data_IF_491841316895
#
_entry.id   IF_491841316895
#
_cell.length_a   1.000
_cell.length_b   1.000
_cell.length_c   1.000
_cell.angle_alpha   90.00
_cell.angle_beta   90.00
_cell.angle_gamma   90.00
#
_symmetry.space_group_name_H-M   'P 1'
#
loop_
_entity.id
_entity.type
_entity.pdbx_description
1 polymer ?
#
# COMPACT_ATOMS: atom_id res chain seq x y z
N UNK A 1 59.37 -37.48 -9.48
CA UNK A 1 59.87 -35.58 -9.78
C UNK A 1 58.57 -35.03 -9.19
N UNK A 2 58.29 -34.38 -8.13
CA UNK A 2 57.40 -33.65 -8.11
C UNK A 2 57.73 -32.32 -9.33
N UNK A 3 55.79 -32.06 -9.35
CA UNK A 3 55.31 -30.68 -10.04
C UNK A 3 54.24 -30.55 -9.56
N UNK A 4 54.48 -29.52 -8.36
CA UNK A 4 53.64 -28.53 -7.86
C UNK A 4 53.38 -27.12 -8.52
N UNK A 5 52.25 -26.77 -9.20
CA UNK A 5 52.27 -25.68 -9.92
C UNK A 5 50.61 -25.44 -9.83
N UNK A 6 50.34 -25.31 -8.81
CA UNK A 6 49.44 -23.91 -8.38
C UNK A 6 48.62 -23.41 -9.63
N UNK A 7 47.70 -23.52 -9.57
CA UNK A 7 46.92 -22.55 -10.37
C UNK A 7 45.36 -21.98 -9.34
N UNK A 8 45.53 -21.94 -8.25
CA UNK A 8 44.64 -21.45 -7.37
C UNK A 8 44.51 -19.60 -7.44
N UNK A 9 43.88 -19.25 -8.61
CA UNK A 9 43.74 -17.86 -8.83
C UNK A 9 42.39 -17.25 -8.95
N UNK A 10 41.35 -18.29 -7.95
CA UNK A 10 40.30 -17.47 -7.95
C UNK A 10 39.30 -17.60 -6.74
N UNK A 11 39.92 -16.93 -5.53
CA UNK A 11 39.46 -16.54 -4.52
C UNK A 11 40.37 -15.05 -3.86
N UNK A 12 40.65 -14.06 -4.41
CA UNK A 12 40.12 -12.35 -3.55
C UNK A 12 39.19 -12.14 -3.67
N UNK A 13 38.86 -12.49 -1.59
CA UNK A 13 37.04 -11.39 -1.82
C UNK A 13 37.59 -10.38 -2.10
N UNK A 14 36.84 -9.44 -3.10
CA UNK A 14 36.08 -8.00 -3.46
C UNK A 14 35.64 -7.57 -1.73
N UNK A 15 36.14 -7.24 -0.96
CA UNK A 15 35.49 -6.57 0.41
C UNK A 15 34.80 -5.35 -0.01
N UNK A 16 34.00 -5.28 -0.94
CA UNK A 16 32.85 -4.33 -1.28
C UNK A 16 32.35 -4.22 0.21
N UNK A 17 32.57 -3.05 0.43
CA UNK A 17 32.32 -2.15 2.09
C UNK A 17 30.85 -1.91 1.05
N UNK A 18 30.02 -2.24 1.57
CA UNK A 18 28.45 -1.90 1.45
C UNK A 18 28.55 -0.67 2.45
N UNK A 19 28.99 0.65 2.09
CA UNK A 19 28.32 1.86 3.03
C UNK A 19 27.18 1.48 2.85
N UNK A 20 26.52 1.59 4.10
CA UNK A 20 25.11 2.04 4.65
C UNK A 20 24.86 3.50 5.08
N UNK A 21 24.24 3.97 3.99
CA UNK A 21 23.84 5.38 4.05
C UNK A 21 22.86 6.00 5.24
N UNK A 22 23.08 5.88 6.49
CA UNK A 22 22.03 6.15 7.54
C UNK A 22 22.10 7.48 7.92
N UNK A 23 21.11 8.18 7.77
CA UNK A 23 20.68 9.09 8.12
C UNK A 23 21.50 9.79 9.42
N UNK A 24 22.08 10.68 9.56
CA UNK A 24 22.82 11.23 10.47
C UNK A 24 22.61 12.59 11.09
N UNK A 25 22.76 12.72 12.32
CA UNK A 25 22.01 13.87 12.74
C UNK A 25 23.03 14.58 13.47
N UNK A 26 23.64 15.69 13.41
CA UNK A 26 24.40 16.92 13.83
C UNK A 26 23.97 17.31 14.88
N UNK A 27 24.17 17.06 16.08
CA UNK A 27 23.07 17.56 17.49
C UNK A 27 24.17 18.34 18.41
N UNK A 28 23.38 19.03 19.35
CA UNK A 28 24.39 19.37 20.56
C UNK A 28 25.16 18.79 21.65
N UNK A 29 24.29 17.63 21.84
CA UNK A 29 24.50 16.73 22.25
C UNK A 29 23.49 15.06 22.01
N UNK A 30 23.94 14.18 22.23
CA UNK A 30 23.13 13.06 21.97
C UNK A 30 23.66 11.57 21.86
N UNK A 31 23.17 10.46 22.26
CA UNK A 31 22.83 9.01 22.42
C UNK A 31 22.35 8.44 22.10
N UNK A 32 22.38 7.05 21.96
CA UNK A 32 21.51 5.86 21.82
C UNK A 32 21.81 4.62 23.01
N UNK A 33 20.54 4.26 23.45
CA UNK A 33 20.44 2.79 24.24
C UNK A 33 19.77 1.79 23.88
N UNK A 34 19.64 0.71 24.67
CA UNK A 34 18.34 -0.05 23.95
C UNK A 34 17.93 -0.54 25.72
N UNK A 35 16.84 -0.55 26.10
CA UNK A 35 16.24 -1.16 27.35
C UNK A 35 14.81 -1.92 26.65
N UNK A 36 15.17 -3.29 27.36
CA UNK A 36 13.65 -4.05 27.12
C UNK A 36 13.51 -4.54 24.98
N UNK A 37 14.78 -4.68 25.03
CA UNK A 37 14.58 -4.88 23.11
C UNK A 37 14.13 -3.20 22.24
N UNK A 38 14.17 -2.02 22.85
CA UNK A 38 13.94 -1.19 22.40
C UNK A 38 15.22 -0.37 22.01
N UNK A 39 15.44 0.11 20.65
CA UNK A 39 16.69 1.05 20.43
C UNK A 39 15.89 2.25 20.81
N UNK A 40 15.89 3.26 21.66
CA UNK A 40 15.87 4.59 21.70
C UNK A 40 17.15 5.41 21.54
N UNK A 41 16.96 5.90 20.31
CA UNK A 41 17.92 7.28 20.21
C UNK A 41 17.65 8.55 20.25
N UNK A 42 18.26 9.61 20.98
CA UNK A 42 18.17 10.55 21.55
C UNK A 42 19.31 11.82 21.06
N UNK A 43 18.81 13.07 20.40
CA UNK A 43 19.54 14.17 20.59
C UNK A 43 18.99 15.28 21.14
N UNK A 44 19.99 16.08 21.86
CA UNK A 44 18.74 17.31 22.39
C UNK A 44 18.99 18.56 21.54
N UNK A 45 18.22 18.82 20.65
CA UNK A 45 17.97 20.23 20.06
C UNK A 45 18.34 21.70 20.40
N UNK A 46 19.00 22.58 19.72
CA UNK A 46 18.49 23.77 20.07
C UNK A 46 17.50 24.47 20.25
N UNK A 47 17.57 25.35 21.50
CA UNK A 47 16.49 25.75 22.14
C UNK A 47 15.91 26.97 20.78
N UNK A 48 16.55 27.21 19.88
CA UNK A 48 15.95 27.78 18.75
C UNK A 48 16.71 27.33 17.50
N UNK A 49 16.03 26.97 16.32
CA UNK A 49 16.94 26.73 14.97
C UNK A 49 16.74 28.31 13.97
N UNK A 50 17.56 28.22 13.89
CA UNK A 50 18.19 28.76 12.87
C UNK A 50 18.39 28.87 11.45
N UNK A 51 18.00 29.63 10.05
CA UNK A 51 17.94 29.34 9.12
C UNK A 51 19.24 29.53 8.66
N UNK A 52 20.54 29.24 8.28
CA UNK A 52 21.77 29.82 7.78
C UNK A 52 21.85 29.40 6.13
N UNK A 53 21.54 30.63 5.12
CA UNK A 53 21.95 30.53 3.68
C UNK A 53 23.03 31.31 3.28
N UNK A 54 23.81 30.68 2.36
CA UNK A 54 24.47 31.13 1.87
C UNK A 54 24.77 31.42 0.34
N UNK A 55 23.41 31.30 -0.22
CA UNK A 55 23.09 31.41 -1.63
C UNK A 55 23.23 29.91 -2.39
N UNK A 56 24.03 29.25 -1.88
CA UNK A 56 24.60 27.82 -2.55
C UNK A 56 24.45 26.73 -1.78
N UNK A 57 24.02 27.05 -0.31
CA UNK A 57 23.68 26.13 0.31
C UNK A 57 22.80 26.50 1.47
N UNK A 58 21.51 25.48 1.97
CA UNK A 58 20.62 26.12 2.64
C UNK A 58 21.21 25.31 4.11
N UNK A 59 21.03 25.33 5.71
CA UNK A 59 21.18 24.60 6.50
C UNK A 59 20.04 25.22 7.32
N UNK A 60 18.90 24.30 7.38
CA UNK A 60 17.94 23.69 8.72
C UNK A 60 18.80 22.81 9.85
N UNK A 61 18.86 23.73 10.91
CA UNK A 61 19.94 23.04 11.74
C UNK A 61 18.57 23.24 13.15
N UNK A 62 17.38 21.70 12.55
CA UNK A 62 16.86 21.44 13.84
C UNK A 62 16.02 20.54 13.56
N UNK A 63 16.60 19.64 14.47
CA UNK A 63 15.89 18.39 15.01
C UNK A 63 15.75 16.86 14.10
N UNK A 64 16.01 15.59 14.50
CA UNK A 64 15.76 14.87 14.44
C UNK A 64 14.39 14.70 14.05
N UNK A 65 13.80 14.67 12.75
CA UNK A 65 12.56 14.93 12.33
C UNK A 65 11.93 13.39 12.17
N UNK A 66 11.23 12.79 12.71
CA UNK A 66 10.82 11.42 12.81
C UNK A 66 10.47 11.17 11.40
N UNK A 67 11.21 10.37 10.78
CA UNK A 67 10.92 9.75 9.29
C UNK A 67 9.58 9.93 9.22
N UNK A 68 8.69 10.67 8.27
CA UNK A 68 7.28 10.49 8.09
C UNK A 68 7.40 9.48 7.85
N UNK A 69 6.82 8.36 8.64
CA UNK A 69 6.13 7.25 8.08
C UNK A 69 4.87 7.33 7.64
N UNK A 70 5.03 8.05 6.20
CA UNK A 70 4.15 7.98 5.27
C UNK A 70 3.61 5.99 4.84
N UNK A 71 4.20 5.64 5.63
CA UNK A 71 3.60 3.96 5.39
C UNK A 71 2.64 3.76 6.77
N UNK A 72 1.68 3.03 5.94
CA UNK A 72 0.56 2.53 6.92
C UNK A 72 1.02 1.49 7.78
N UNK A 73 0.59 2.07 9.18
CA UNK A 73 1.20 1.13 10.34
C UNK A 73 0.19 -0.21 10.58
N UNK A 74 -1.19 -0.11 10.23
CA UNK A 74 -1.89 -1.00 9.90
C UNK A 74 -1.99 -2.11 8.82
N UNK A 75 -3.48 -2.50 8.26
CA UNK A 75 -3.58 -3.62 7.40
C UNK A 75 -3.54 -2.68 5.94
N UNK A 76 -2.80 -3.35 5.24
CA UNK A 76 -3.21 -2.11 3.49
C UNK A 76 -3.88 -3.29 2.57
N UNK A 77 -3.95 -2.80 1.40
CA UNK A 77 -4.79 -3.28 0.43
C UNK A 77 -4.09 -2.18 -0.94
N UNK A 78 -4.14 -3.21 -1.84
CA UNK A 78 -3.91 -2.29 -3.28
C UNK A 78 -4.99 -2.56 -4.52
N UNK A 79 -5.90 -1.26 -4.33
CA UNK A 79 -7.30 -1.06 -5.23
C UNK A 79 -6.82 -0.74 -6.36
N UNK A 80 -7.16 -1.84 -7.26
CA UNK A 80 -5.95 -1.96 -9.04
C UNK A 80 -7.35 -1.96 -9.58
N UNK A 81 -7.78 -0.85 -10.60
CA UNK A 81 -9.13 -0.69 -11.35
C UNK A 81 -8.37 -0.67 -12.77
N UNK A 82 -8.39 -1.32 -13.42
CA UNK A 82 -8.05 -1.08 -15.32
C UNK A 82 -9.74 -0.61 -15.59
N UNK A 83 -9.59 0.93 -16.25
CA UNK A 83 -10.53 1.86 -16.48
C UNK A 83 -11.04 1.24 -18.04
N UNK A 84 -12.07 2.00 -18.18
CA UNK A 84 -12.64 1.67 -19.74
C UNK A 84 -12.75 3.61 -19.95
N UNK A 85 -13.25 3.85 -20.58
CA UNK A 85 -13.54 5.27 -21.87
C UNK A 85 -13.87 6.50 -20.48
N UNK A 86 -14.29 5.80 -19.33
CA UNK A 86 -15.56 6.53 -18.89
C UNK A 86 -14.90 6.62 -17.27
N UNK A 87 -13.56 6.84 -16.83
CA UNK A 87 -12.75 6.43 -15.61
C UNK A 87 -13.38 7.46 -14.41
N UNK A 88 -13.73 8.96 -14.44
CA UNK A 88 -14.24 9.74 -13.62
C UNK A 88 -15.39 9.51 -13.03
N UNK A 89 -16.85 8.28 -13.91
CA UNK A 89 -18.19 8.07 -13.53
C UNK A 89 -17.50 6.84 -11.79
N UNK A 90 -16.74 6.57 -12.08
CA UNK A 90 -16.40 5.17 -11.14
C UNK A 90 -15.53 5.86 -9.84
N UNK A 91 -16.43 4.85 -8.93
CA UNK A 91 -15.58 5.33 -7.20
C UNK A 91 -15.91 4.11 -6.73
N UNK A 92 -15.06 4.03 -5.20
CA UNK A 92 -15.23 3.22 -4.50
C UNK A 92 -14.90 3.66 -3.16
N UNK A 93 -15.21 2.61 -1.91
CA UNK A 93 -15.55 2.63 -0.70
C UNK A 93 -15.23 1.50 -0.17
N UNK A 94 -14.42 1.13 1.30
CA UNK A 94 -13.91 0.28 1.76
C UNK A 94 -14.77 0.63 3.22
N UNK A 95 -15.31 -0.21 4.15
CA UNK A 95 -15.79 -0.40 5.15
C UNK A 95 -15.10 -1.23 6.42
N UNK A 96 -15.34 -0.68 7.41
CA UNK A 96 -15.23 -1.78 8.69
C UNK A 96 -16.76 -2.75 8.60
N UNK A 97 -16.00 -3.84 9.87
CA UNK A 97 -17.62 -4.76 10.16
C UNK A 97 -18.83 -3.89 10.71
N UNK A 98 -18.50 -2.46 11.09
CA UNK A 98 -19.50 -1.52 11.58
C UNK A 98 -20.35 -0.86 10.88
N UNK A 99 -19.84 -1.37 8.91
CA UNK A 99 -20.28 -0.63 8.00
C UNK A 99 -19.63 1.04 7.80
N UNK A 100 -19.07 1.45 8.98
CA UNK A 100 -18.31 2.66 8.64
C UNK A 100 -17.44 2.73 7.50
N UNK A 101 -17.60 4.03 6.67
CA UNK A 101 -16.75 4.06 5.69
C UNK A 101 -15.40 4.75 6.06
N UNK A 102 -14.10 3.48 5.98
CA UNK A 102 -12.85 3.85 6.77
C UNK A 102 -11.82 4.54 5.24
N UNK A 103 -12.50 4.30 4.15
CA UNK A 103 -11.62 4.50 2.82
C UNK A 103 -12.11 4.81 1.78
N UNK A 104 -11.98 5.72 1.05
CA UNK A 104 -12.73 6.19 -0.25
C UNK A 104 -11.81 6.31 -1.66
N UNK A 105 -12.40 6.47 -2.42
CA UNK A 105 -11.52 6.87 -3.56
C UNK A 105 -11.95 6.39 -4.87
N UNK A 106 -11.04 6.67 -6.24
CA UNK A 106 -11.73 6.58 -7.78
C UNK A 106 -10.86 7.02 -8.91
N UNK A 107 -10.73 6.67 -9.94
CA UNK A 107 -10.29 7.36 -11.32
C UNK A 107 -10.11 8.78 -11.03
N UNK A 108 -9.82 9.34 -12.11
CA UNK A 108 -9.86 10.91 -12.19
C UNK A 108 -9.75 10.64 -13.86
N UNK A 109 -10.65 11.97 -14.10
CA UNK A 109 -10.60 12.47 -15.52
C UNK A 109 -9.54 12.40 -16.06
N UNK A 110 -9.06 11.51 -17.45
CA UNK A 110 -7.58 11.79 -18.01
C UNK A 110 -7.02 10.22 -18.02
N UNK A 111 -7.81 9.40 -16.53
CA UNK A 111 -7.40 7.91 -16.89
C UNK A 111 -7.89 6.98 -17.70
N UNK A 112 -8.37 7.27 -19.28
CA UNK A 112 -9.32 6.77 -19.46
C UNK A 112 -8.46 4.83 -19.93
N UNK A 113 -8.89 4.43 -20.22
CA UNK A 113 -8.49 2.76 -20.73
C UNK A 113 -7.10 2.34 -20.36
N UNK A 114 -6.78 2.79 -18.72
CA UNK A 114 -5.51 2.31 -18.53
C UNK A 114 -5.71 1.46 -16.95
N UNK A 115 -4.69 0.95 -16.48
CA UNK A 115 -4.59 0.67 -15.08
C UNK A 115 -4.41 1.57 -13.99
N UNK A 116 -5.22 1.93 -12.91
CA UNK A 116 -5.05 3.14 -12.22
C UNK A 116 -5.13 1.76 -10.67
N UNK A 117 -3.90 1.63 -9.95
CA UNK A 117 -3.54 1.26 -8.69
C UNK A 117 -3.11 2.49 -7.90
N UNK A 118 -3.76 2.01 -6.42
CA UNK A 118 -4.05 2.90 -5.15
C UNK A 118 -3.84 2.37 -4.14
N UNK A 119 -2.82 2.05 -3.18
CA UNK A 119 -2.22 1.45 -1.71
C UNK A 119 -3.04 2.19 -0.78
N UNK A 120 -4.04 1.01 0.15
CA UNK A 120 -5.14 2.31 1.34
C UNK A 120 -4.74 1.47 2.29
N UNK A 121 -4.52 2.73 3.38
CA UNK A 121 -4.45 2.02 4.54
C UNK A 121 -6.11 1.88 5.26
N UNK A 122 -5.82 1.27 5.78
CA UNK A 122 -7.14 0.70 6.85
C UNK A 122 -6.99 0.13 8.52
N UNK A 123 -5.90 0.74 8.26
CA UNK A 123 -5.70 1.24 9.79
C UNK A 123 -4.54 1.81 10.68
N UNK A 124 -4.86 1.50 11.93
CA UNK A 124 -3.36 2.44 12.71
C UNK A 124 -2.25 1.13 13.14
N UNK A 125 -3.08 0.34 13.10
CA UNK A 125 -2.15 -0.90 13.61
C UNK A 125 -2.70 -2.88 13.02
N UNK A 126 -1.66 -3.52 12.47
CA UNK A 126 -2.31 -4.60 11.72
C UNK A 126 -3.18 -5.55 12.80
N UNK A 127 -4.17 -6.03 12.82
CA UNK A 127 -5.00 -6.87 13.33
C UNK A 127 -5.88 -7.59 12.41
N UNK A 128 -6.36 -8.62 13.22
CA UNK A 128 -7.49 -9.63 12.21
C UNK A 128 -8.43 -8.59 12.59
N UNK A 129 -9.32 -8.73 11.10
CA UNK A 129 -10.24 -7.54 10.90
C UNK A 129 -10.69 -8.16 9.81
N UNK A 130 -12.51 -8.29 9.15
CA UNK A 130 -13.07 -7.88 8.14
C UNK A 130 -13.66 -6.45 7.61
N UNK A 131 -13.45 -6.27 6.20
CA UNK A 131 -13.83 -5.27 5.72
C UNK A 131 -14.78 -5.67 4.54
N UNK A 132 -15.34 -4.61 4.24
CA UNK A 132 -16.15 -4.90 3.11
C UNK A 132 -15.89 -3.94 1.85
N UNK A 133 -15.68 -4.33 0.65
CA UNK A 133 -15.18 -3.35 -0.57
C UNK A 133 -16.81 -3.06 -1.47
N UNK A 134 -16.82 -1.92 -2.13
CA UNK A 134 -18.06 -1.79 -3.05
C UNK A 134 -17.00 -0.72 -3.82
N UNK A 135 -17.68 -0.64 -5.24
CA UNK A 135 -17.22 -0.19 -5.88
C UNK A 135 -18.91 0.03 -6.76
N UNK A 136 -18.61 1.47 -7.40
CA UNK A 136 -19.77 2.17 -7.72
C UNK A 136 -19.30 2.94 -9.17
N UNK A 137 -20.36 3.08 -9.85
CA UNK A 137 -20.46 3.92 -11.61
C UNK A 137 -21.80 4.91 -11.53
N UNK A 138 -21.24 5.85 -11.40
CA UNK A 138 -22.50 6.69 -11.50
C UNK A 138 -23.33 6.51 -12.62
N UNK A 139 -22.99 6.38 -13.81
CA UNK A 139 -23.77 6.25 -15.14
C UNK A 139 -24.43 4.75 -14.89
N UNK A 140 -23.86 3.66 -14.46
CA UNK A 140 -24.63 2.55 -14.60
C UNK A 140 -24.41 1.59 -15.42
N UNK A 141 -23.39 1.95 -16.24
CA UNK A 141 -23.09 0.84 -16.86
C UNK A 141 -21.30 0.51 -16.77
N UNK A 142 -20.78 0.61 -15.81
CA UNK A 142 -19.49 -0.09 -15.08
C UNK A 142 -18.76 0.13 -15.84
N UNK A 143 -17.59 -1.10 -15.86
CA UNK A 143 -16.68 -1.02 -16.62
C UNK A 143 -16.88 -1.63 -17.81
N UNK A 144 -17.05 -1.08 -18.62
CA UNK A 144 -17.42 -1.57 -20.03
C UNK A 144 -15.93 -2.19 -21.21
N UNK A 145 -15.78 -3.26 -21.98
CA UNK A 145 -15.27 -4.09 -23.12
C UNK A 145 -13.92 -4.05 -21.68
N UNK A 146 -12.26 -3.52 -22.42
CA UNK A 146 -11.35 -4.10 -21.54
C UNK A 146 -11.17 -3.65 -19.65
N UNK A 147 -12.54 -3.14 -19.05
CA UNK A 147 -12.38 -2.67 -17.84
C UNK A 147 -13.14 -3.74 -16.69
N UNK A 148 -12.19 -3.72 -15.64
CA UNK A 148 -11.71 -5.30 -14.39
C UNK A 148 -11.42 -4.33 -13.13
N UNK A 149 -11.73 -4.81 -12.14
CA UNK A 149 -11.53 -4.12 -10.89
C UNK A 149 -10.97 -5.27 -10.08
N UNK A 150 -9.64 -5.72 -9.17
CA UNK A 150 -8.93 -6.26 -8.53
C UNK A 150 -8.55 -5.24 -6.72
N UNK A 151 -8.80 -6.09 -5.88
CA UNK A 151 -8.20 -5.49 -4.78
C UNK A 151 -7.45 -6.68 -4.17
N UNK A 152 -6.00 -6.10 -3.74
CA UNK A 152 -5.24 -6.95 -3.90
C UNK A 152 -4.14 -6.70 -2.30
N UNK A 153 -3.87 -7.88 -1.96
CA UNK A 153 -2.83 -7.22 -0.95
C UNK A 153 -1.56 -6.47 -1.37
N UNK A 154 -0.33 -5.95 -0.87
CA UNK A 154 0.37 -5.00 -0.98
C UNK A 154 1.79 -6.18 -1.68
N UNK A 155 1.79 -7.69 -1.45
CA UNK A 155 2.81 -8.61 -2.10
C UNK A 155 2.37 -9.19 -3.63
N UNK A 156 0.90 -8.34 -3.69
CA UNK A 156 -0.25 -9.04 -5.16
C UNK A 156 -0.96 -9.80 -5.14
N UNK A 157 -1.03 -10.45 -3.95
CA UNK A 157 -1.83 -11.73 -3.91
C UNK A 157 -3.32 -11.04 -4.21
N UNK A 158 -4.42 -11.61 -5.25
CA UNK A 158 -5.60 -10.95 -5.28
C UNK A 158 -6.70 -11.52 -4.08
N UNK A 159 -7.26 -10.73 -3.35
CA UNK A 159 -8.56 -10.99 -2.41
C UNK A 159 -9.32 -11.07 -2.74
N UNK A 160 -9.72 -9.84 -4.05
CA UNK A 160 -11.64 -9.74 -4.63
C UNK A 160 -11.31 -9.19 -6.04
N UNK A 161 -12.13 -9.60 -6.86
CA UNK A 161 -12.00 -9.23 -8.14
C UNK A 161 -12.99 -9.34 -8.55
N UNK A 162 -13.66 -8.74 -10.06
CA UNK A 162 -14.45 -8.93 -10.80
C UNK A 162 -14.06 -8.46 -12.64
N UNK A 163 -14.25 -9.48 -13.23
CA UNK A 163 -13.19 -9.24 -14.96
C UNK A 163 -15.24 -8.36 -15.17
N UNK A 164 -16.29 -8.69 -14.91
CA UNK A 164 -17.49 -8.12 -15.58
C UNK A 164 -17.72 -9.32 -16.79
N UNK A 165 -17.57 -10.46 -16.57
CA UNK A 165 -17.65 -11.96 -17.42
C UNK A 165 -19.44 -12.25 -17.59
N UNK A 166 -19.88 -11.90 -16.61
CA UNK A 166 -21.55 -11.87 -16.41
C UNK A 166 -22.26 -10.58 -16.81
N UNK A 167 -22.13 -9.47 -17.02
CA UNK A 167 -22.61 -8.44 -17.67
C UNK A 167 -21.81 -7.19 -16.55
N UNK A 168 -22.02 -5.72 -17.30
CA UNK A 168 -20.94 -4.60 -17.07
C UNK A 168 -21.37 -3.75 -16.17
N UNK A 169 -22.78 -3.96 -15.18
CA UNK A 169 -23.79 -2.99 -14.32
C UNK A 169 -22.99 -3.12 -13.10
N UNK A 170 -22.61 -1.97 -12.87
CA UNK A 170 -22.14 -1.28 -11.23
C UNK A 170 -23.30 -0.62 -10.91
N UNK A 171 -23.50 -0.47 -9.91
CA UNK A 171 -24.85 0.68 -9.19
C UNK A 171 -24.25 2.07 -9.44
N UNK A 172 -25.58 2.65 -9.55
CA UNK A 172 -25.25 4.68 -9.93
C UNK A 172 -24.76 5.12 -8.60
N UNK A 173 -25.70 4.74 -7.56
CA UNK A 173 -25.88 4.90 -6.09
C UNK A 173 -26.09 4.15 -5.36
N UNK A 174 -26.10 3.98 -3.29
CA UNK A 174 -26.71 3.54 -2.63
C UNK A 174 -28.40 3.97 -2.48
N UNK A 175 -28.59 2.80 -2.32
CA UNK A 175 -28.95 1.41 -2.63
C UNK A 175 -30.04 1.37 -3.78
N UNK A 176 -29.96 0.75 -4.55
CA UNK A 176 -30.82 0.95 -5.92
C UNK A 176 -30.90 -0.80 -6.18
N UNK A 177 -30.86 -2.26 -5.43
CA UNK A 177 -31.35 -3.15 -5.70
C UNK A 177 -30.93 -3.85 -4.55
N UNK A 178 -32.20 -4.82 -4.44
CA UNK A 178 -31.76 -5.60 -3.11
C UNK A 178 -30.34 -6.75 -3.15
N UNK A 179 -30.37 -7.32 -4.01
CA UNK A 179 -28.79 -7.74 -4.84
C UNK A 179 -27.33 -7.61 -4.39
N UNK A 180 -27.16 -6.09 -4.64
CA UNK A 180 -26.07 -5.21 -4.71
C UNK A 180 -25.70 -4.84 -3.37
N UNK A 181 -26.74 -4.86 -2.33
CA UNK A 181 -26.70 -4.32 -1.21
C UNK A 181 -25.95 -4.65 -0.14
N UNK A 182 -24.91 -6.09 -0.57
CA UNK A 182 -23.82 -6.30 0.01
C UNK A 182 -22.42 -6.25 -0.52
N UNK A 183 -21.98 -4.90 0.15
CA UNK A 183 -20.30 -5.18 0.04
C UNK A 183 -19.46 -6.67 0.05
N UNK A 184 -18.58 -6.42 -1.22
CA UNK A 184 -17.48 -7.74 -1.25
C UNK A 184 -16.77 -7.71 -0.15
N UNK A 185 -17.19 -8.53 0.77
CA UNK A 185 -16.29 -8.58 1.83
C UNK A 185 -14.86 -9.64 1.90
N UNK A 186 -14.08 -8.94 2.99
CA UNK A 186 -12.65 -9.72 2.49
C UNK A 186 -12.07 -9.76 4.36
N UNK A 187 -10.89 -10.29 4.32
CA UNK A 187 -10.39 -10.19 6.14
C UNK A 187 -9.11 -9.88 5.61
N UNK A 188 -8.71 -9.38 7.15
CA UNK A 188 -6.86 -9.70 7.05
C UNK A 188 -6.68 -10.04 8.46
N UNK A 189 -5.51 -10.38 8.62
CA UNK A 189 -4.32 -11.11 7.46
C UNK A 189 -5.38 -12.39 6.85
N UNK A 190 -4.99 -12.15 5.94
CA UNK A 190 -5.39 -13.72 5.03
C UNK A 190 -5.76 -14.55 5.73
N UNK A 191 -6.64 -15.43 5.39
CA UNK A 191 -7.04 -16.41 6.21
C UNK A 191 -6.78 -17.82 4.84
N UNK A 192 -6.82 -19.17 5.72
CA UNK A 192 -6.05 -20.07 4.35
C UNK A 192 -7.37 -20.16 3.23
N UNK A 193 -6.81 -19.56 2.31
CA UNK A 193 -7.89 -19.28 1.10
C UNK A 193 -8.61 -20.69 0.78
N UNK A 194 -10.01 -20.37 1.19
CA UNK A 194 -10.97 -20.97 0.82
C UNK A 194 -11.85 -20.85 -0.55
N UNK A 195 -12.20 -21.61 -1.04
CA UNK A 195 -12.91 -21.58 -2.30
C UNK A 195 -14.62 -21.71 -1.90
N UNK A 196 -14.90 -20.51 -2.16
CA UNK A 196 -16.09 -20.06 -2.00
C UNK A 196 -16.86 -20.37 -3.63
N UNK A 197 -17.24 -21.71 -3.37
CA UNK A 197 -18.30 -22.16 -4.69
C UNK A 197 -19.64 -21.82 -4.86
N UNK A 198 -20.05 -20.34 -5.44
CA UNK A 198 -21.15 -19.80 -6.13
C UNK A 198 -20.73 -18.41 -6.89
N UNK A 199 -20.12 -18.26 -7.14
CA UNK A 199 -19.46 -16.85 -8.00
C UNK A 199 -18.16 -17.48 -9.04
N UNK A 200 -18.42 -17.56 -10.06
CA UNK A 200 -17.62 -18.02 -11.18
C UNK A 200 -16.64 -17.03 -11.30
N UNK A 201 -15.02 -16.85 -11.03
CA UNK A 201 -14.83 -15.28 -11.11
C UNK A 201 -14.43 -14.77 -10.12
N UNK A 202 -15.07 -15.35 -8.74
CA UNK A 202 -14.59 -14.45 -7.27
C UNK A 202 -14.13 -14.90 -6.68
N UNK A 203 -12.54 -14.97 -5.87
CA UNK A 203 -12.12 -15.64 -5.12
C UNK A 203 -12.08 -14.48 -3.67
N UNK A 204 -13.41 -15.38 -3.00
CA UNK A 204 -13.45 -15.15 -1.72
C UNK A 204 -12.58 -15.53 -0.61
N UNK A 205 -11.88 -14.67 0.31
CA UNK A 205 -10.82 -14.96 1.14
C UNK A 205 -11.26 -15.21 2.64
N UNK A 206 -12.41 -15.87 2.60
CA UNK A 206 -12.98 -16.54 3.95
C UNK A 206 -11.69 -16.90 5.17
#
# INVERSE_FOLDING_TARGET
MNRILLATCLLAPLMLNAQSISPSVIGSAGSSGTVGGTTVSWTVGETAVTTLDNGSNILTQGFHQPEALGGCLGNQVVVAINTDGNPDQITWEITNSGNTVIASGGPTAGQSNMLVSQTVCLGTTPSSACYGFRLMDSFGDGLNGVGNWQLRTTDGKVLLGDDFAGGSDSPSLTPQYGGYGSHHGFCLPEGPASIAPSECGIMNNT
#
